data_IF_076974881610
#
_entry.id   IF_076974881610
#
_cell.length_a   1.000
_cell.length_b   1.000
_cell.length_c   1.000
_cell.angle_alpha   90.00
_cell.angle_beta   90.00
_cell.angle_gamma   90.00
#
_symmetry.space_group_name_H-M   'P 1'
#
loop_
_entity.id
_entity.type
_entity.pdbx_description
1 polymer ?
#
# COMPACT_ATOMS: atom_id res chain seq x y z
N UNK A 1 -22.03 -34.60 15.58
CA UNK A 1 -23.16 -34.20 15.54
C UNK A 1 -23.18 -33.01 15.26
N UNK A 2 -24.01 -32.80 14.26
CA UNK A 2 -23.75 -31.37 13.75
C UNK A 2 -24.34 -29.88 15.01
N UNK A 3 -23.65 -28.73 14.79
CA UNK A 3 -24.09 -27.92 15.74
C UNK A 3 -25.27 -27.68 14.92
N UNK A 4 -26.21 -27.17 16.17
CA UNK A 4 -28.17 -26.67 15.83
C UNK A 4 -28.00 -25.68 14.53
N UNK A 5 -27.17 -24.74 14.38
CA UNK A 5 -27.24 -24.12 13.31
C UNK A 5 -26.73 -24.68 12.17
N UNK A 6 -27.20 -25.89 11.61
CA UNK A 6 -26.84 -26.89 10.40
C UNK A 6 -28.31 -27.23 9.70
N UNK A 7 -29.40 -27.34 10.80
CA UNK A 7 -30.54 -26.94 10.18
C UNK A 7 -30.85 -26.09 9.45
N UNK A 8 -30.81 -24.84 9.77
CA UNK A 8 -31.27 -23.19 9.22
C UNK A 8 -30.16 -23.13 8.37
N UNK A 9 -30.76 -22.62 6.98
CA UNK A 9 -30.39 -22.41 5.37
C UNK A 9 -29.68 -21.10 5.85
N UNK A 10 -28.15 -21.13 5.54
CA UNK A 10 -27.28 -19.81 5.32
C UNK A 10 -27.63 -18.99 3.75
N UNK A 11 -27.29 -17.76 4.44
CA UNK A 11 -27.56 -16.76 2.83
C UNK A 11 -26.68 -17.20 1.90
N UNK A 12 -26.75 -16.88 0.32
CA UNK A 12 -25.87 -17.69 -0.39
C UNK A 12 -23.94 -17.37 -0.65
N UNK A 13 -23.96 -16.09 0.05
CA UNK A 13 -22.48 -15.66 -0.12
C UNK A 13 -21.47 -15.91 1.42
N UNK A 14 -22.40 -16.46 2.18
CA UNK A 14 -21.75 -17.04 3.29
C UNK A 14 -20.77 -18.43 3.59
N UNK A 15 -19.92 -18.23 3.25
CA UNK A 15 -18.16 -18.87 3.44
C UNK A 15 -17.44 -19.21 4.80
N UNK A 16 -17.98 -18.49 5.50
CA UNK A 16 -17.85 -19.16 7.14
C UNK A 16 -18.58 -18.75 7.95
N UNK A 17 -18.84 -19.54 8.93
CA UNK A 17 -19.39 -19.54 10.31
C UNK A 17 -18.91 -19.58 11.30
N UNK A 18 -19.47 -18.67 12.57
CA UNK A 18 -18.48 -18.11 13.99
C UNK A 18 -19.68 -18.86 15.17
N UNK A 19 -19.32 -19.80 15.90
CA UNK A 19 -20.04 -20.25 16.67
C UNK A 19 -19.53 -19.63 18.26
N UNK A 20 -20.39 -18.92 18.46
CA UNK A 20 -20.10 -18.57 20.27
C UNK A 20 -20.63 -19.38 21.09
N UNK A 21 -19.79 -19.88 22.10
CA UNK A 21 -20.56 -20.83 23.21
C UNK A 21 -19.81 -20.35 24.79
N UNK A 22 -20.99 -19.63 25.53
CA UNK A 22 -19.87 -19.10 26.97
C UNK A 22 -19.39 -20.25 28.08
N UNK A 23 -18.33 -20.00 27.79
CA UNK A 23 -17.21 -21.07 28.84
C UNK A 23 -18.45 -21.09 30.55
N UNK A 24 -18.61 -22.52 30.83
CA UNK A 24 -19.17 -22.44 32.09
C UNK A 24 -18.44 -21.92 33.34
N UNK A 25 -18.86 -21.03 34.27
CA UNK A 25 -18.32 -20.54 35.26
C UNK A 25 -17.19 -20.98 36.09
N UNK A 26 -16.22 -21.26 36.37
CA UNK A 26 -15.37 -21.89 37.08
C UNK A 26 -14.73 -20.27 37.90
N UNK A 27 -16.02 -20.65 38.99
CA UNK A 27 -15.57 -20.13 40.60
C UNK A 27 -14.81 -18.73 40.47
N UNK A 28 -14.59 -17.89 39.85
CA UNK A 28 -13.93 -15.89 39.66
C UNK A 28 -14.32 -15.46 39.10
N UNK A 29 -14.51 -14.20 39.74
CA UNK A 29 -15.59 -12.90 39.21
C UNK A 29 -14.59 -11.92 37.89
N UNK A 30 -14.74 -13.10 36.47
CA UNK A 30 -14.35 -12.40 35.44
C UNK A 30 -15.95 -12.77 34.63
N UNK A 31 -16.60 -11.43 33.82
CA UNK A 31 -17.11 -11.87 33.20
C UNK A 31 -16.80 -12.55 32.32
N UNK A 32 -18.21 -13.72 31.59
CA UNK A 32 -18.00 -14.61 31.17
C UNK A 32 -17.14 -14.69 30.00
N UNK A 33 -15.69 -15.32 29.50
CA UNK A 33 -15.57 -15.75 28.44
C UNK A 33 -16.09 -17.03 27.63
N UNK A 34 -16.36 -16.32 26.42
CA UNK A 34 -16.45 -16.81 25.29
C UNK A 34 -15.65 -17.64 24.48
N UNK A 35 -16.26 -18.73 24.07
CA UNK A 35 -15.37 -20.13 23.63
C UNK A 35 -15.92 -19.33 21.86
N UNK A 36 -14.82 -19.15 21.11
CA UNK A 36 -15.13 -19.46 19.58
C UNK A 36 -14.80 -21.07 18.60
N UNK A 37 -15.58 -21.15 17.74
CA UNK A 37 -15.60 -21.90 16.69
C UNK A 37 -15.43 -21.40 15.40
N UNK A 38 -14.67 -21.56 14.69
CA UNK A 38 -14.80 -21.07 13.24
C UNK A 38 -14.90 -22.00 12.10
N UNK A 39 -15.73 -22.39 11.36
CA UNK A 39 -15.84 -23.28 10.12
C UNK A 39 -15.88 -22.59 9.06
N UNK A 40 -15.97 -23.22 8.14
CA UNK A 40 -15.82 -23.78 6.75
C UNK A 40 -17.38 -24.22 6.15
N UNK A 41 -18.26 -23.50 5.30
CA UNK A 41 -19.23 -24.08 5.20
C UNK A 41 -19.39 -24.73 3.68
N UNK A 42 -19.87 -25.93 3.38
CA UNK A 42 -20.23 -26.52 2.04
C UNK A 42 -21.69 -26.06 1.97
N UNK A 43 -21.84 -25.30 1.28
CA UNK A 43 -23.66 -25.71 0.78
C UNK A 43 -24.59 -26.25 -0.54
N UNK A 44 -25.78 -26.26 -0.52
CA UNK A 44 -26.23 -26.82 -1.92
C UNK A 44 -27.60 -26.09 -2.44
N UNK A 45 -27.97 -26.02 -3.59
CA UNK A 45 -29.25 -25.48 -3.50
C UNK A 45 -28.64 -24.25 -4.19
N UNK A 46 -30.57 -23.74 -4.78
CA UNK A 46 -30.15 -22.47 -6.13
C UNK A 46 -30.69 -21.12 -5.18
N UNK A 47 -30.69 -20.35 -5.56
CA UNK A 47 -31.36 -18.88 -4.67
C UNK A 47 -30.80 -18.07 -3.50
N UNK A 48 -31.71 -17.45 -2.86
CA UNK A 48 -30.49 -16.32 -1.42
C UNK A 48 -30.30 -17.32 -0.30
N UNK A 49 -31.39 -18.23 -0.05
CA UNK A 49 -31.05 -19.31 0.99
C UNK A 49 -30.82 -20.72 0.85
N UNK A 50 -29.28 -20.61 1.26
CA UNK A 50 -28.96 -22.07 0.48
C UNK A 50 -28.91 -23.04 1.65
N UNK A 51 -28.79 -24.40 1.72
CA UNK A 51 -28.73 -25.63 2.84
C UNK A 51 -27.28 -25.61 3.19
N UNK A 52 -27.22 -25.96 4.80
CA UNK A 52 -25.68 -26.47 4.98
C UNK A 52 -25.48 -28.04 4.66
N UNK A 53 -24.57 -28.53 4.02
CA UNK A 53 -24.29 -29.71 3.39
C UNK A 53 -23.00 -30.32 4.63
N UNK A 54 -22.08 -29.29 5.30
CA UNK A 54 -21.42 -29.71 6.06
C UNK A 54 -20.59 -28.46 6.44
N UNK A 55 -20.09 -28.51 7.91
CA UNK A 55 -19.17 -27.73 8.07
C UNK A 55 -17.89 -28.43 8.25
N UNK A 56 -16.70 -28.14 7.90
CA UNK A 56 -15.31 -27.78 8.09
C UNK A 56 -14.69 -26.93 9.19
N UNK A 57 -14.25 -27.24 10.26
CA UNK A 57 -13.65 -26.51 11.52
C UNK A 57 -12.35 -26.17 10.95
N UNK A 58 -12.40 -24.72 11.31
CA UNK A 58 -10.90 -24.30 10.50
C UNK A 58 -10.45 -23.89 12.21
N UNK A 59 -10.68 -23.84 13.24
CA UNK A 59 -10.07 -23.17 14.48
C UNK A 59 -11.00 -23.33 15.36
N UNK A 60 -10.69 -23.09 16.95
CA UNK A 60 -11.95 -23.99 18.09
C UNK A 60 -11.19 -23.41 19.18
N UNK A 61 -11.77 -22.82 19.70
CA UNK A 61 -11.04 -23.00 21.52
C UNK A 61 -10.23 -21.86 21.76
N UNK A 62 -8.77 -22.54 21.90
CA UNK A 62 -7.95 -21.42 22.25
C UNK A 62 -7.07 -21.14 21.32
N UNK A 63 -7.47 -21.61 20.16
CA UNK A 63 -6.58 -21.19 18.90
C UNK A 63 -7.35 -19.80 18.16
N UNK A 64 -8.00 -19.46 19.01
CA UNK A 64 -9.45 -18.46 18.45
C UNK A 64 -9.46 -17.25 19.21
N UNK A 65 -9.51 -16.04 18.88
CA UNK A 65 -9.29 -14.80 19.80
C UNK A 65 -9.95 -13.54 18.74
N UNK A 66 -11.14 -13.01 19.93
CA UNK A 66 -11.91 -12.08 19.57
C UNK A 66 -11.58 -10.51 19.41
N UNK A 67 -11.23 -9.80 18.57
CA UNK A 67 -10.80 -8.39 18.48
C UNK A 67 -11.42 -7.32 19.38
N UNK A 68 -11.00 -7.16 20.49
CA UNK A 68 -11.98 -6.15 21.36
C UNK A 68 -12.46 -5.06 20.98
N UNK A 69 -11.66 -4.23 19.27
CA UNK A 69 -12.06 -3.21 19.00
C UNK A 69 -12.70 -3.29 17.95
N UNK A 70 -13.51 -2.26 17.26
CA UNK A 70 -13.51 -2.00 16.47
C UNK A 70 -12.65 -1.68 14.80
N UNK A 71 -12.96 -2.08 14.20
CA UNK A 71 -11.73 -1.91 12.98
C UNK A 71 -12.45 -1.42 11.87
N UNK A 72 -11.36 -1.20 10.84
CA UNK A 72 -11.94 -1.10 9.04
C UNK A 72 -11.71 -2.35 8.57
N UNK A 73 -12.71 -3.18 8.92
CA UNK A 73 -12.42 -4.75 8.27
C UNK A 73 -12.57 -4.91 7.05
N UNK A 74 -12.25 -3.81 6.05
CA UNK A 74 -11.75 -3.60 4.45
C UNK A 74 -10.78 -3.16 4.09
N UNK A 75 -9.84 -3.13 5.40
CA UNK A 75 -8.40 -2.67 5.36
C UNK A 75 -7.52 -4.10 5.55
N UNK A 76 -6.89 -4.81 4.33
CA UNK A 76 -6.79 -6.31 4.47
C UNK A 76 -5.51 -6.42 5.25
N UNK A 77 -4.36 -5.47 4.75
CA UNK A 77 -3.45 -5.38 5.51
C UNK A 77 -3.40 -5.13 7.23
N UNK A 78 -4.09 -4.16 7.69
CA UNK A 78 -4.23 -3.55 8.83
C UNK A 78 -4.70 -4.78 9.87
N UNK A 79 -6.03 -5.84 8.73
CA UNK A 79 -6.19 -6.95 9.55
C UNK A 79 -5.34 -8.26 9.53
N UNK A 80 -4.57 -8.39 8.40
CA UNK A 80 -3.21 -9.24 8.67
C UNK A 80 -2.38 -8.64 9.73
N UNK A 81 -1.73 -7.57 9.78
CA UNK A 81 -1.20 -7.40 10.66
C UNK A 81 -1.48 -7.40 12.31
N UNK A 82 -2.44 -6.79 12.21
CA UNK A 82 -3.42 -7.00 13.53
C UNK A 82 -3.24 -8.03 14.52
N UNK A 83 -3.72 -9.26 13.54
CA UNK A 83 -3.92 -10.50 13.66
C UNK A 83 -2.33 -10.89 14.08
N UNK A 84 -1.60 -11.13 13.40
CA UNK A 84 -0.28 -11.37 13.18
C UNK A 84 0.82 -11.56 15.29
N UNK A 85 -0.24 -10.08 15.36
CA UNK A 85 0.73 -9.42 16.76
C UNK A 85 -0.51 -10.38 17.93
N UNK A 86 -1.27 -10.66 17.38
CA UNK A 86 -2.37 -11.46 18.62
C UNK A 86 -2.37 -12.98 18.60
N UNK A 87 -2.02 -13.64 17.08
CA UNK A 87 -1.34 -15.16 16.91
C UNK A 87 -0.29 -15.35 17.73
N UNK A 88 -0.22 -15.89 18.75
CA UNK A 88 0.72 -16.38 19.52
C UNK A 88 0.15 -17.20 20.18
N UNK A 89 1.34 -18.53 20.78
CA UNK A 89 1.10 -19.53 21.54
C UNK A 89 0.31 -20.57 20.42
N UNK A 90 -0.99 -20.64 20.82
CA UNK A 90 -1.96 -21.72 20.25
C UNK A 90 -3.07 -20.26 19.63
N UNK A 91 -2.91 -19.62 19.73
CA UNK A 91 -4.14 -18.33 18.68
C UNK A 91 -3.36 -18.23 17.22
N UNK A 92 -4.38 -18.94 16.05
CA UNK A 92 -4.00 -19.19 14.87
C UNK A 92 -5.13 -18.07 14.35
N UNK A 93 -5.97 -17.58 14.71
CA UNK A 93 -7.22 -17.00 14.26
C UNK A 93 -7.65 -16.12 14.79
N UNK A 94 -8.04 -14.92 14.47
CA UNK A 94 -8.51 -13.69 15.04
C UNK A 94 -10.21 -13.34 14.38
N UNK A 95 -11.02 -13.16 14.82
CA UNK A 95 -12.40 -12.49 14.47
C UNK A 95 -12.14 -11.22 14.84
N UNK A 96 -12.90 -10.17 14.19
CA UNK A 96 -12.73 -8.95 13.90
C UNK A 96 -13.63 -7.95 13.79
N UNK A 97 -14.84 -7.56 14.47
CA UNK A 97 -15.68 -6.43 14.57
C UNK A 97 -15.77 -5.48 13.05
N UNK A 98 -16.27 -5.45 12.39
CA UNK A 98 -15.86 -3.93 11.70
C UNK A 98 -17.17 -2.87 12.28
N UNK A 99 -16.66 -1.26 12.07
CA UNK A 99 -17.90 -0.02 12.94
C UNK A 99 -19.34 -0.32 12.32
N UNK A 100 -19.41 -1.42 11.00
CA UNK A 100 -20.26 -1.16 10.44
C UNK A 100 -21.43 -2.80 11.23
N UNK A 101 -20.68 -3.29 12.07
CA UNK A 101 -20.96 -4.70 12.75
C UNK A 101 -21.21 -5.62 12.03
N UNK A 102 -20.62 -5.95 10.74
CA UNK A 102 -19.87 -7.42 10.40
C UNK A 102 -18.78 -7.61 10.49
N UNK A 103 -19.16 -8.57 10.71
CA UNK A 103 -17.71 -9.67 10.83
C UNK A 103 -16.84 -10.02 10.10
N UNK A 104 -15.66 -10.47 10.27
CA UNK A 104 -14.46 -11.34 9.19
C UNK A 104 -13.55 -11.78 10.00
N UNK A 105 -12.76 -13.02 9.63
CA UNK A 105 -11.81 -13.39 10.09
C UNK A 105 -10.63 -13.33 9.55
N UNK A 106 -9.52 -13.33 10.11
CA UNK A 106 -8.15 -13.57 9.97
C UNK A 106 -7.58 -15.41 10.08
N UNK A 107 -7.91 -16.00 9.62
CA UNK A 107 -6.72 -17.11 9.64
C UNK A 107 -5.21 -17.83 9.15
N UNK A 108 -4.13 -17.89 10.27
CA UNK A 108 -3.08 -18.01 9.40
C UNK A 108 -2.25 -16.81 9.06
N UNK A 109 -2.07 -15.46 10.28
CA UNK A 109 -2.15 -14.47 9.11
C UNK A 109 -0.56 -14.43 8.37
N UNK A 110 -0.22 -14.29 6.71
CA UNK A 110 0.64 -14.27 6.60
C UNK A 110 1.09 -12.71 6.08
N UNK A 111 2.65 -12.35 6.74
CA UNK A 111 2.57 -10.45 5.98
C UNK A 111 3.45 -10.72 4.95
N UNK A 112 3.97 -12.18 4.40
CA UNK A 112 3.93 -12.06 2.85
C UNK A 112 3.50 -11.51 2.02
N UNK A 113 1.88 -12.09 2.45
CA UNK A 113 0.74 -11.54 1.78
C UNK A 113 0.58 -9.99 1.33
N UNK A 114 1.19 -9.58 1.79
CA UNK A 114 0.80 -7.51 2.07
C UNK A 114 2.08 -7.10 0.74
N UNK A 115 1.54 -6.73 -0.33
CA UNK A 115 2.82 -5.53 -1.30
C UNK A 115 3.24 -4.62 -0.88
N UNK A 116 4.36 -4.43 -0.34
CA UNK A 116 4.78 -3.37 -0.08
C UNK A 116 5.22 -2.37 -1.58
N UNK A 117 4.81 -0.90 -1.55
CA UNK A 117 4.71 -0.27 -2.36
C UNK A 117 6.19 0.53 -1.66
N UNK A 118 6.81 1.02 -2.50
CA UNK A 118 7.66 2.36 -1.70
C UNK A 118 7.23 3.80 -2.92
N UNK A 119 6.96 5.03 -2.11
CA UNK A 119 6.79 6.22 -2.51
C UNK A 119 8.11 6.53 -2.80
N UNK A 120 8.53 6.65 -4.14
CA UNK A 120 9.95 7.46 -4.47
C UNK A 120 9.35 8.78 -5.02
N UNK A 121 9.71 9.72 -4.08
CA UNK A 121 9.94 11.32 -4.95
C UNK A 121 11.24 11.63 -4.14
N UNK A 122 10.68 13.46 -4.43
CA UNK A 122 12.23 14.32 -4.21
C UNK A 122 11.82 15.15 -3.41
N UNK A 123 12.51 15.98 -2.74
CA UNK A 123 11.94 17.26 -1.34
C UNK A 123 13.62 17.86 -1.39
N UNK A 124 13.51 18.75 -1.06
CA UNK A 124 12.29 20.15 -1.05
C UNK A 124 11.54 20.11 -2.66
N UNK A 125 10.31 20.99 -2.41
CA UNK A 125 9.58 21.36 -1.49
C UNK A 125 8.85 20.42 -0.73
N UNK A 126 8.65 20.61 0.63
CA UNK A 126 8.25 19.76 1.61
C UNK A 126 6.95 20.42 1.87
N UNK A 127 5.80 19.39 2.20
CA UNK A 127 5.98 17.90 2.27
C UNK A 127 6.46 17.40 0.65
N UNK A 128 7.07 16.49 0.58
CA UNK A 128 6.63 15.72 -1.12
C UNK A 128 5.72 15.53 -1.19
N UNK A 129 5.18 15.90 -2.61
CA UNK A 129 4.09 15.96 -2.76
C UNK A 129 3.46 14.76 -3.07
N UNK A 130 4.00 13.74 -3.34
CA UNK A 130 3.51 12.51 -4.21
C UNK A 130 3.03 11.52 -2.83
N UNK A 131 4.19 11.72 -2.02
CA UNK A 131 4.15 11.15 -0.17
C UNK A 131 3.18 12.00 0.38
N UNK A 132 2.79 12.83 0.33
CA UNK A 132 1.75 13.55 1.17
C UNK A 132 0.06 13.17 0.77
N UNK A 133 0.23 13.01 -0.76
CA UNK A 133 -1.10 12.59 -1.37
C UNK A 133 -1.27 11.16 -1.02
N UNK A 134 -0.03 10.49 -1.31
CA UNK A 134 -0.31 8.57 -0.84
C UNK A 134 -0.72 8.32 0.05
N UNK A 135 -0.11 9.29 1.26
CA UNK A 135 -0.43 9.09 3.18
C UNK A 135 -1.89 9.54 2.85
N UNK A 136 -2.67 10.80 2.43
CA UNK A 136 -4.02 11.03 2.52
C UNK A 136 -4.88 9.63 1.63
N UNK A 137 -4.58 9.48 0.20
CA UNK A 137 -4.94 8.21 0.21
C UNK A 137 -5.37 7.36 1.30
N UNK A 138 -4.17 6.49 1.57
CA UNK A 138 -4.32 5.48 2.74
C UNK A 138 -4.90 5.83 3.68
N UNK A 139 -4.74 7.34 4.18
CA UNK A 139 -5.39 7.23 5.77
C UNK A 139 -7.38 7.76 5.30
N UNK A 140 -7.93 7.34 3.83
CA UNK A 140 -8.69 7.38 3.29
C UNK A 140 -9.91 6.15 3.53
N UNK A 141 -8.38 5.13 3.56
CA UNK A 141 -9.25 3.69 3.35
C UNK A 141 -9.60 3.33 1.92
N UNK A 142 -8.87 4.00 1.03
CA UNK A 142 -9.04 3.99 -0.27
C UNK A 142 -8.38 2.58 -1.03
N UNK A 143 -7.10 2.27 -0.51
CA UNK A 143 -6.26 0.97 -0.90
C UNK A 143 -6.66 0.11 0.45
N UNK A 144 -7.84 -0.07 1.20
CA UNK A 144 -8.14 -1.11 1.97
C UNK A 144 -7.81 -2.77 1.32
N UNK A 145 -8.66 -2.64 0.33
CA UNK A 145 -9.02 -3.60 -0.75
C UNK A 145 -7.41 -4.69 -1.34
N UNK A 146 -6.54 -3.50 -1.25
CA UNK A 146 -5.37 -3.98 -2.09
C UNK A 146 -4.30 -4.96 -1.13
N UNK A 147 -5.01 -4.57 -0.16
CA UNK A 147 -4.07 -5.32 0.71
C UNK A 147 -2.24 -4.86 0.16
N UNK A 148 -1.82 -3.84 0.58
CA UNK A 148 -0.64 -3.02 0.53
C UNK A 148 -0.23 -2.40 1.31
N UNK A 149 0.64 -2.10 1.74
CA UNK A 149 1.27 -1.03 2.39
C UNK A 149 2.27 -0.09 1.57
N UNK A 150 2.35 0.92 2.13
CA UNK A 150 3.20 1.94 1.70
C UNK A 150 4.84 2.34 2.54
N UNK A 151 6.01 2.51 1.54
CA UNK A 151 6.96 2.82 1.95
C UNK A 151 7.74 3.85 1.71
N UNK A 152 8.39 4.70 2.30
CA UNK A 152 8.87 6.15 1.70
C UNK A 152 10.54 6.28 1.61
N UNK A 153 10.87 6.59 -0.15
CA UNK A 153 12.42 6.58 -0.15
C UNK A 153 12.45 8.17 -1.02
N UNK A 154 12.66 9.19 -0.07
CA UNK A 154 12.49 9.94 -0.14
C UNK A 154 13.98 11.07 -0.82
N UNK A 155 14.37 11.32 -1.70
CA UNK A 155 15.70 11.55 -2.10
C UNK A 155 16.08 13.19 -1.79
N UNK A 156 16.62 13.58 -0.67
CA UNK A 156 17.23 15.22 0.02
C UNK A 156 17.59 15.51 -0.64
N UNK A 157 17.67 16.84 -1.55
CA UNK A 157 18.20 17.25 -2.72
C UNK A 157 18.96 18.61 -2.37
N UNK A 158 19.00 19.09 -0.89
CA UNK A 158 19.63 19.61 0.04
C UNK A 158 21.10 19.39 0.54
N UNK A 159 21.52 17.72 0.21
CA UNK A 159 22.32 17.75 -0.11
C UNK A 159 23.86 18.08 -1.42
N UNK A 160 22.89 18.80 -2.07
CA UNK A 160 23.43 19.64 -3.57
C UNK A 160 23.36 20.64 -3.24
N UNK A 161 22.85 21.78 -2.33
CA UNK A 161 22.72 22.98 -2.08
C UNK A 161 24.66 23.65 -2.20
N UNK A 162 24.36 24.91 -2.46
CA UNK A 162 25.66 25.57 -2.90
C UNK A 162 25.68 26.73 -3.62
N UNK A 163 26.68 27.23 -3.69
CA UNK A 163 26.83 28.86 -4.47
C UNK A 163 26.67 28.29 -6.14
N UNK A 164 27.34 27.35 -6.80
CA UNK A 164 27.62 27.44 -7.75
C UNK A 164 25.61 25.98 -8.73
N UNK A 165 25.17 25.59 -8.08
CA UNK A 165 24.37 24.75 -7.53
C UNK A 165 23.09 25.36 -8.38
N UNK A 166 22.52 24.98 -9.12
CA UNK A 166 21.71 25.46 -9.88
C UNK A 166 20.26 24.03 -9.93
N UNK A 167 19.14 24.75 -9.06
CA UNK A 167 17.91 23.96 -9.52
C UNK A 167 17.02 24.21 -10.42
N UNK A 168 16.07 23.20 -10.69
CA UNK A 168 15.12 23.78 -11.85
C UNK A 168 13.95 24.66 -11.49
N UNK A 169 13.70 24.87 -10.00
CA UNK A 169 12.31 25.63 -9.86
C UNK A 169 12.78 26.34 -8.71
N UNK A 170 12.46 27.40 -8.30
CA UNK A 170 12.81 28.54 -7.30
C UNK A 170 11.85 27.93 -6.02
N UNK A 171 10.62 27.54 -6.60
CA UNK A 171 9.58 27.36 -5.82
C UNK A 171 10.04 25.94 -4.51
N UNK A 172 11.57 25.46 -4.49
CA UNK A 172 12.00 24.37 -4.23
C UNK A 172 12.40 25.36 -2.54
N UNK A 173 12.60 26.27 -2.75
CA UNK A 173 13.64 26.71 -1.65
C UNK A 173 14.56 26.55 -1.71
N UNK A 174 15.64 25.90 -2.27
CA UNK A 174 16.76 25.73 -2.24
C UNK A 174 18.23 26.60 -2.22
N UNK A 175 18.70 26.46 -1.42
CA UNK A 175 20.48 26.88 -1.45
C UNK A 175 20.80 27.19 -2.98
N UNK A 176 21.09 27.78 -3.97
CA UNK A 176 21.50 28.09 -5.23
C UNK A 176 20.59 28.86 -6.32
N UNK A 177 21.06 28.95 -7.46
CA UNK A 177 20.48 29.69 -8.31
C UNK A 177 19.42 28.89 -8.78
N UNK A 178 18.51 29.60 -9.70
CA UNK A 178 16.86 27.90 -9.86
C UNK A 178 16.80 28.82 -11.79
N UNK A 179 16.70 27.40 -12.32
CA UNK A 179 16.47 27.58 -14.06
C UNK A 179 15.20 28.90 -13.94
N UNK A 180 14.13 28.67 -13.72
CA UNK A 180 12.95 29.36 -13.54
C UNK A 180 13.21 31.08 -13.56
N UNK A 181 14.18 31.52 -12.89
CA UNK A 181 14.12 32.53 -12.16
C UNK A 181 15.40 33.44 -12.54
N UNK A 182 16.61 32.72 -12.35
CA UNK A 182 18.11 33.25 -12.44
C UNK A 182 18.76 33.12 -14.32
N UNK A 183 19.72 34.70 -14.61
CA UNK A 183 20.17 34.25 -15.37
C UNK A 183 21.98 33.54 -14.97
N UNK A 184 22.30 32.92 -15.67
CA UNK A 184 23.38 32.32 -15.58
C UNK A 184 25.04 32.77 -16.57
N UNK A 185 25.97 33.23 -16.23
CA UNK A 185 26.64 34.06 -16.58
C UNK A 185 28.13 33.43 -16.78
N UNK A 186 28.30 32.68 -15.34
CA UNK A 186 29.45 31.40 -15.68
C UNK A 186 30.02 30.54 -15.77
N UNK A 187 30.75 29.90 -16.00
CA UNK A 187 30.89 28.10 -16.16
C UNK A 187 30.77 27.60 -14.58
N UNK A 188 30.96 26.35 -15.17
CA UNK A 188 31.57 25.35 -14.00
C UNK A 188 29.83 24.99 -12.79
N UNK A 189 28.74 25.37 -13.34
CA UNK A 189 27.72 25.51 -12.67
C UNK A 189 27.26 23.79 -12.29
N UNK A 190 26.71 23.41 -11.51
CA UNK A 190 26.27 22.21 -10.94
C UNK A 190 24.53 22.25 -11.19
N UNK A 191 24.53 21.50 -12.35
CA UNK A 191 22.46 21.18 -12.89
C UNK A 191 22.84 20.18 -11.74
N UNK A 192 21.59 20.28 -11.04
CA UNK A 192 20.73 19.03 -10.41
C UNK A 192 19.32 19.01 -10.81
N UNK A 193 18.92 17.84 -11.06
CA UNK A 193 17.54 18.27 -12.16
C UNK A 193 17.88 16.83 -12.81
N UNK A 194 16.49 16.24 -13.61
CA UNK A 194 16.08 15.96 -14.26
C UNK A 194 16.64 15.94 -15.84
N UNK A 195 16.06 15.31 -16.96
CA UNK A 195 16.50 15.65 -18.42
C UNK A 195 16.07 16.57 -18.85
N UNK A 196 14.61 17.17 -18.30
CA UNK A 196 13.91 18.23 -18.88
C UNK A 196 14.99 19.35 -18.29
N UNK A 197 15.56 19.68 -17.01
CA UNK A 197 16.20 20.49 -16.49
C UNK A 197 17.22 20.62 -17.36
N UNK A 198 17.98 19.52 -17.96
CA UNK A 198 19.38 19.74 -18.95
C UNK A 198 19.13 20.05 -20.01
N UNK A 199 18.08 19.62 -20.58
CA UNK A 199 17.70 20.41 -21.88
C UNK A 199 17.25 21.94 -22.15
N UNK A 200 16.64 21.78 -20.80
CA UNK A 200 16.20 23.59 -20.30
C UNK A 200 17.68 24.58 -20.52
N UNK A 201 18.81 23.65 -19.44
CA UNK A 201 20.12 24.81 -19.05
C UNK A 201 20.15 25.13 -20.32
N UNK A 202 20.42 23.96 -21.26
CA UNK A 202 21.34 23.73 -22.64
C UNK A 202 20.54 24.86 -24.02
N UNK A 203 18.95 25.20 -23.64
CA UNK A 203 18.95 26.02 -24.53
C UNK A 203 18.37 27.30 -24.03
N UNK A 204 18.96 27.60 -22.76
CA UNK A 204 18.72 28.97 -22.08
C UNK A 204 20.19 29.44 -22.21
N UNK A 205 21.02 28.46 -21.67
CA UNK A 205 22.78 28.53 -21.68
C UNK A 205 23.48 28.13 -22.52
N UNK A 206 23.94 27.81 -24.28
CA UNK A 206 24.02 27.25 -24.91
C UNK A 206 25.65 27.35 -25.02
N UNK A 207 26.48 28.71 -24.51
CA UNK A 207 27.49 28.36 -24.47
C UNK A 207 28.29 28.30 -22.56
N UNK A 208 27.58 27.78 -21.82
CA UNK A 208 27.98 27.68 -20.52
C UNK A 208 28.23 26.08 -20.40
N UNK A 209 29.29 26.10 -19.84
CA UNK A 209 30.24 24.55 -19.02
C UNK A 209 29.40 24.61 -17.91
N UNK A 210 28.55 23.27 -17.56
CA UNK A 210 28.41 22.38 -16.48
C UNK A 210 28.63 21.36 -16.16
N UNK A 211 27.90 20.69 -15.07
CA UNK A 211 28.25 19.23 -14.08
C UNK A 211 26.69 18.93 -14.28
N UNK A 212 26.80 17.91 -13.95
CA UNK A 212 25.20 17.22 -14.08
C UNK A 212 24.83 16.11 -12.88
N UNK A 213 23.92 16.40 -12.28
CA UNK A 213 22.96 15.60 -11.11
C UNK A 213 21.96 15.29 -11.68
N UNK A 214 21.92 13.82 -12.32
CA UNK A 214 21.19 13.36 -12.99
C UNK A 214 20.15 12.87 -11.64
N UNK A 215 19.00 13.51 -11.54
CA UNK A 215 17.60 12.68 -10.06
C UNK A 215 16.56 12.45 -11.23
N UNK A 216 16.17 11.89 -12.58
CA UNK A 216 15.30 10.89 -13.21
C UNK A 216 15.29 10.01 -12.83
N UNK A 217 14.22 9.52 -12.00
CA UNK A 217 13.93 8.13 -11.71
C UNK A 217 14.09 6.80 -13.20
N UNK A 218 13.86 7.50 -14.27
CA UNK A 218 14.40 6.53 -15.39
C UNK A 218 16.12 6.51 -15.52
N UNK A 219 17.03 7.07 -15.46
CA UNK A 219 18.33 7.24 -15.91
C UNK A 219 19.27 7.81 -14.71
N UNK A 220 18.71 7.97 -13.20
CA UNK A 220 19.48 8.04 -12.54
C UNK A 220 20.14 6.77 -11.71
N UNK A 221 21.23 7.02 -10.95
CA UNK A 221 21.45 6.09 -10.06
C UNK A 221 21.30 6.47 -8.50
N UNK A 222 20.56 8.13 -8.19
CA UNK A 222 20.57 8.66 -6.95
C UNK A 222 18.60 8.06 -6.39
N UNK A 223 18.08 8.31 -7.89
CA UNK A 223 16.19 8.10 -7.38
C UNK A 223 16.23 6.94 -8.02
N UNK A 224 16.22 5.69 -7.17
CA UNK A 224 16.38 4.12 -7.45
C UNK A 224 14.94 3.45 -6.77
N UNK A 225 14.58 2.85 -7.66
CA UNK A 225 13.51 2.23 -6.57
C UNK A 225 14.32 1.01 -6.12
N UNK A 226 13.54 0.22 -4.46
CA UNK A 226 14.13 -0.34 -4.20
C UNK A 226 13.53 -1.72 -4.21
N UNK A 227 11.92 -1.75 -4.84
CA UNK A 227 11.10 -2.51 -4.40
C UNK A 227 9.89 -1.91 -5.52
N UNK A 228 8.86 -2.42 -5.65
CA UNK A 228 7.68 -1.72 -6.39
C UNK A 228 7.32 -0.72 -5.79
N UNK A 229 6.94 0.29 -7.02
CA UNK A 229 6.84 1.61 -6.60
C UNK A 229 6.05 2.51 -6.92
N UNK A 230 6.01 4.13 -7.06
CA UNK A 230 4.95 4.41 -7.40
C UNK A 230 5.74 6.14 -7.30
N UNK A 231 6.18 6.95 -8.43
CA UNK A 231 6.71 8.04 -8.48
C UNK A 231 6.12 8.82 -9.49
N UNK A 232 6.85 10.14 -9.95
CA UNK A 232 6.80 10.95 -10.68
C UNK A 232 7.30 11.45 -11.78
N UNK A 233 7.02 12.21 -12.72
CA UNK A 233 7.84 12.57 -13.82
C UNK A 233 6.69 13.63 -14.58
N UNK A 234 7.53 14.82 -15.02
CA UNK A 234 6.82 16.22 -15.63
C UNK A 234 6.40 15.88 -17.04
N UNK A 235 6.90 14.78 -17.45
CA UNK A 235 6.56 13.92 -19.28
C UNK A 235 5.36 13.08 -19.13
N UNK A 236 4.65 13.27 -19.54
CA UNK A 236 3.12 12.78 -19.81
C UNK A 236 3.15 12.12 -20.49
N UNK A 237 3.99 11.38 -21.15
CA UNK A 237 4.21 10.30 -22.32
C UNK A 237 4.58 9.48 -21.43
N UNK A 238 5.64 9.65 -20.22
CA UNK A 238 6.45 8.77 -19.26
C UNK A 238 5.32 8.20 -17.98
N UNK A 239 4.23 8.60 -18.01
CA UNK A 239 3.17 8.17 -17.21
C UNK A 239 2.77 6.25 -17.07
N UNK A 240 2.12 6.10 -16.39
CA UNK A 240 1.53 4.62 -16.71
C UNK A 240 2.63 3.74 -15.63
N UNK A 241 2.02 2.54 -16.23
CA UNK A 241 3.08 1.42 -15.69
C UNK A 241 4.32 1.22 -16.09
N UNK A 242 5.77 1.33 -15.27
CA UNK A 242 6.95 1.31 -16.13
C UNK A 242 7.38 -0.20 -15.46
N UNK A 243 8.77 -0.21 -15.66
CA UNK A 243 9.99 -1.48 -15.04
C UNK A 243 11.20 -0.35 -15.15
N UNK A 244 11.64 0.12 -13.56
CA UNK A 244 12.63 0.72 -13.62
C UNK A 244 13.46 -0.10 -12.71
N UNK A 245 14.69 -0.30 -13.31
CA UNK A 245 16.28 -1.29 -12.55
C UNK A 245 15.42 -2.40 -12.11
N UNK A 246 14.63 -3.10 -12.47
CA UNK A 246 13.82 -4.20 -12.56
C UNK A 246 12.52 -4.37 -12.15
N UNK A 247 12.12 -2.74 -11.09
CA UNK A 247 11.10 -3.20 -10.35
C UNK A 247 9.81 -2.58 -11.13
N UNK A 248 8.44 -3.28 -11.06
CA UNK A 248 6.96 -2.63 -11.64
C UNK A 248 7.01 -1.64 -11.00
N UNK A 249 6.72 -0.83 -11.13
CA UNK A 249 5.76 0.88 -10.96
C UNK A 249 5.12 1.20 -11.74
N UNK A 250 4.78 3.01 -10.83
CA UNK A 250 3.54 3.28 -11.61
C UNK A 250 4.37 5.20 -11.03
N UNK A 251 3.85 5.52 -12.74
CA UNK A 251 4.65 6.80 -12.89
C UNK A 251 3.39 7.38 -12.88
N UNK A 252 2.91 8.44 -12.48
CA UNK A 252 2.15 9.83 -12.67
C UNK A 252 2.78 10.88 -12.46
N UNK A 253 1.51 12.26 -13.94
CA UNK A 253 2.39 13.35 -14.11
C UNK A 253 2.28 14.07 -12.66
N UNK A 254 3.15 15.56 -12.82
CA UNK A 254 3.00 16.21 -12.01
C UNK A 254 2.13 16.62 -11.77
N UNK A 255 0.97 16.91 -12.63
CA UNK A 255 -0.23 17.62 -12.17
C UNK A 255 -1.37 16.67 -12.16
N UNK A 256 -0.69 15.53 -12.02
CA UNK A 256 -1.98 14.17 -11.39
C UNK A 256 -2.87 14.89 -10.31
N UNK A 257 -4.10 14.05 -10.54
CA UNK A 257 -5.27 14.84 -9.11
C UNK A 257 -4.91 13.40 -8.24
N UNK A 258 -5.79 13.31 -7.31
CA UNK A 258 -5.40 11.95 -6.10
C UNK A 258 -6.29 10.74 -6.59
N UNK A 259 -7.44 11.43 -7.58
CA UNK A 259 -7.85 10.43 -8.35
C UNK A 259 -6.93 9.27 -9.34
N UNK A 260 -6.06 9.97 -9.98
CA UNK A 260 -5.12 9.40 -11.15
C UNK A 260 -4.03 8.71 -10.11
N UNK A 261 -3.52 9.13 -8.74
CA UNK A 261 -2.73 8.76 -8.12
C UNK A 261 -3.28 7.28 -7.94
N UNK A 262 -4.37 7.19 -7.12
CA UNK A 262 -5.37 6.25 -6.58
C UNK A 262 -5.53 4.82 -8.13
N UNK A 263 -5.76 5.41 -8.75
CA UNK A 263 -5.74 4.71 -10.26
C UNK A 263 -4.32 3.99 -10.61
N UNK A 264 -3.50 4.80 -10.40
CA UNK A 264 -2.36 4.36 -10.80
C UNK A 264 -1.63 3.04 -9.71
N UNK A 265 -2.05 3.36 -8.24
CA UNK A 265 -1.69 2.85 -7.59
C UNK A 265 -2.37 0.94 -7.71
N UNK A 266 -3.90 1.53 -7.66
CA UNK A 266 -4.96 0.17 -8.37
C UNK A 266 -4.33 -0.77 -9.43
N UNK A 267 -4.08 -0.07 -10.75
CA UNK A 267 -3.30 -0.58 -11.84
C UNK A 267 -2.22 -1.43 -11.84
N UNK A 268 -1.25 -0.84 -10.70
CA UNK A 268 0.23 -1.45 -10.58
C UNK A 268 -0.60 -2.77 -9.78
N UNK A 269 -1.02 -2.74 -8.44
CA UNK A 269 -1.22 -3.49 -7.26
C UNK A 269 -1.61 -5.07 -8.35
N UNK A 270 -2.96 -4.93 -9.19
CA UNK A 270 -3.56 -5.47 -10.42
C UNK A 270 -2.49 -6.27 -11.69
N UNK A 271 -1.47 -5.45 -11.33
CA UNK A 271 -0.74 -5.70 -12.61
C UNK A 271 0.31 -6.93 -12.04
N UNK A 272 0.49 -6.78 -10.98
CA UNK A 272 1.79 -7.38 -10.08
C UNK A 272 1.18 -8.67 -9.64
N UNK A 273 0.07 -8.80 -9.09
CA UNK A 273 -0.72 -9.91 -8.73
C UNK A 273 -1.35 -10.76 -10.14
N UNK A 274 -2.06 -10.19 -11.13
CA UNK A 274 -2.71 -11.28 -12.52
C UNK A 274 -0.59 -11.94 -12.96
N UNK A 275 0.58 -11.28 -12.63
CA UNK A 275 1.83 -12.07 -12.60
C UNK A 275 1.93 -13.29 -11.47
N UNK A 276 1.93 -12.68 -11.04
CA UNK A 276 2.15 -13.86 -9.78
C UNK A 276 1.30 -15.30 -10.00
N UNK A 277 -0.12 -14.61 -10.50
CA UNK A 277 -1.37 -16.02 -10.57
C UNK A 277 -0.86 -17.00 -12.05
N UNK A 278 -0.16 -16.22 -13.47
CA UNK A 278 0.38 -16.59 -13.91
C UNK A 278 1.52 -17.44 -13.86
N UNK A 279 2.38 -17.11 -12.62
CA UNK A 279 3.41 -17.82 -12.61
C UNK A 279 3.02 -19.25 -11.59
N UNK A 280 2.18 -18.86 -11.33
CA UNK A 280 1.58 -20.22 -10.21
C UNK A 280 1.20 -21.32 -10.77
N UNK A 281 0.36 -21.28 -12.15
CA UNK A 281 -0.09 -21.82 -12.93
C UNK A 281 1.13 -22.80 -14.08
N UNK A 282 2.04 -22.58 -13.77
CA UNK A 282 3.23 -22.78 -14.55
C UNK A 282 4.43 -23.77 -13.69
#
# INVERSE_FOLDING_TARGET
>A
MLPESTEEPVYFLTEYLIEEREKPEKGSSEKGSSEYTVYRVKKSGDGFLRKVEALETIASGEEVVKYDKELNIKDRALLIETALKLCTGRVNTVIFTGVDRHVTIVHEPDPSAILEIEILDVAPPEPAWLSQVVRRLEASGIFGDLQVRFTENIVDLRRFEGEKSVFPCSSSGLEGKCLDSDILTEDGHLLVGCEISKTLFEMRFPELEYSFINICPFKSEIVVPSKSFITRCCRSEKSGLVNISGFEGAVVHWGASEYQVSEAVRNLVTRIRNKNSSAQDR
#
